data_IF_537288635339
#
_entry.id   IF_537288635339
#
_cell.length_a   1.000
_cell.length_b   1.000
_cell.length_c   1.000
_cell.angle_alpha   90.00
_cell.angle_beta   90.00
_cell.angle_gamma   90.00
#
_symmetry.space_group_name_H-M   'P 1'
#
loop_
_entity.id
_entity.type
_entity.pdbx_description
1 polymer ?
#
# COMPACT_ATOMS: atom_id res chain seq x y z
N UNK A 1 -16.72 4.54 -16.24
CA UNK A 1 -16.35 6.43 -16.76
C UNK A 1 -17.55 7.35 -16.38
N UNK A 2 -18.76 6.93 -16.28
CA UNK A 2 -19.51 8.00 -16.08
C UNK A 2 -19.80 8.08 -14.48
N UNK A 3 -19.35 7.27 -13.54
CA UNK A 3 -19.96 7.69 -11.82
C UNK A 3 -19.21 9.15 -11.63
N UNK A 4 -18.50 9.28 -11.86
CA UNK A 4 -17.29 10.37 -11.21
C UNK A 4 -17.91 11.92 -11.35
N UNK A 5 -18.71 12.07 -12.60
CA UNK A 5 -18.79 13.42 -12.91
C UNK A 5 -20.56 13.44 -12.54
N UNK A 6 -21.43 12.07 -12.33
CA UNK A 6 -22.19 12.38 -12.28
C UNK A 6 -22.91 12.26 -11.22
N UNK A 7 -21.92 11.88 -9.97
CA UNK A 7 -22.06 11.22 -8.79
C UNK A 7 -21.35 12.74 -7.64
N UNK A 8 -20.21 12.91 -8.14
CA UNK A 8 -19.89 14.02 -7.18
C UNK A 8 -20.42 15.59 -7.59
N UNK A 9 -20.42 16.33 -7.11
CA UNK A 9 -20.06 18.06 -7.12
C UNK A 9 -19.23 18.42 -7.77
N UNK A 10 -18.96 19.20 -7.82
CA UNK A 10 -18.02 20.25 -8.48
C UNK A 10 -16.80 20.72 -7.06
N UNK A 11 -17.31 20.77 -5.64
CA UNK A 11 -16.48 20.79 -4.70
C UNK A 11 -16.04 19.65 -4.52
N UNK A 12 -16.79 18.67 -4.41
CA UNK A 12 -15.97 17.53 -4.17
C UNK A 12 -15.37 16.88 -4.50
N UNK A 13 -15.47 16.80 -6.54
CA UNK A 13 -14.34 16.57 -7.88
C UNK A 13 -13.19 17.00 -7.79
N UNK A 14 -13.29 18.76 -7.13
CA UNK A 14 -12.07 19.88 -7.07
C UNK A 14 -11.12 19.40 -5.72
N UNK A 15 -11.29 18.79 -4.85
CA UNK A 15 -10.98 18.60 -3.52
C UNK A 15 -10.25 17.48 -3.92
N UNK A 16 -11.25 16.38 -4.54
CA UNK A 16 -10.42 15.06 -4.48
C UNK A 16 -9.83 14.79 -5.68
N UNK A 17 -9.35 15.67 -7.07
CA UNK A 17 -8.74 15.92 -7.65
C UNK A 17 -7.05 16.81 -7.29
N UNK A 18 -6.93 17.62 -6.51
CA UNK A 18 -6.12 18.66 -5.75
C UNK A 18 -4.93 17.34 -4.89
N UNK A 19 -6.32 16.71 -4.08
CA UNK A 19 -5.57 15.81 -3.22
C UNK A 19 -4.79 14.74 -4.37
N UNK A 20 -5.42 14.09 -4.91
CA UNK A 20 -4.41 13.08 -5.69
C UNK A 20 -3.06 13.74 -6.36
N UNK A 21 -3.64 15.33 -6.95
CA UNK A 21 -1.80 15.54 -7.32
C UNK A 21 -1.59 16.07 -6.15
N UNK A 22 -1.39 16.75 -5.38
CA UNK A 22 -0.69 16.77 -4.44
C UNK A 22 0.07 15.37 -4.22
N UNK A 23 -0.65 14.35 -3.87
CA UNK A 23 0.45 13.13 -3.49
C UNK A 23 1.63 12.40 -4.75
N UNK A 24 0.34 12.97 -5.89
CA UNK A 24 1.27 12.67 -7.39
C UNK A 24 2.84 13.01 -7.57
N UNK A 25 2.77 14.78 -6.80
CA UNK A 25 3.61 15.42 -7.25
C UNK A 25 4.67 15.66 -6.24
N UNK A 26 4.79 14.75 -5.11
CA UNK A 26 5.93 14.36 -4.43
C UNK A 26 7.16 13.36 -5.19
N UNK A 27 8.12 13.67 -4.68
CA UNK A 27 9.17 12.77 -5.36
C UNK A 27 9.04 11.39 -5.01
N UNK A 28 8.59 11.03 -4.17
CA UNK A 28 7.78 9.76 -3.34
C UNK A 28 7.08 8.44 -4.51
N UNK A 29 6.45 9.71 -4.87
CA UNK A 29 5.24 8.85 -5.99
C UNK A 29 6.36 9.13 -7.74
N UNK A 30 6.92 10.00 -7.67
CA UNK A 30 7.66 9.74 -9.35
C UNK A 30 8.54 8.60 -8.71
N UNK A 31 9.15 8.59 -8.13
CA UNK A 31 10.34 6.93 -7.93
C UNK A 31 9.43 5.60 -8.11
N UNK A 32 7.98 6.03 -6.77
CA UNK A 32 7.53 4.71 -7.23
C UNK A 32 6.79 3.98 -8.26
N UNK A 33 6.37 5.01 -9.16
CA UNK A 33 6.58 5.01 -10.54
C UNK A 33 6.97 4.69 -11.85
N UNK A 34 8.33 5.41 -10.99
CA UNK A 34 9.71 5.16 -11.98
C UNK A 34 9.69 3.66 -12.14
N UNK A 35 10.29 3.33 -10.96
CA UNK A 35 10.32 1.58 -10.43
C UNK A 35 9.26 0.91 -11.41
N UNK A 36 8.13 1.18 -11.15
CA UNK A 36 7.32 0.43 -11.70
C UNK A 36 7.02 0.73 -13.73
N UNK A 37 8.01 1.63 -13.75
CA UNK A 37 7.79 1.62 -15.08
C UNK A 37 9.06 1.12 -15.76
N UNK A 38 9.99 1.19 -15.16
CA UNK A 38 11.51 0.09 -15.37
C UNK A 38 11.38 -1.13 -15.31
N UNK A 39 10.21 -1.74 -14.35
CA UNK A 39 9.95 -2.88 -14.11
C UNK A 39 10.56 -3.84 -12.77
N UNK A 40 11.20 -3.55 -12.33
CA UNK A 40 12.01 -3.85 -11.17
C UNK A 40 12.27 -3.00 -10.24
N UNK A 41 11.95 -3.22 -8.81
CA UNK A 41 12.35 -1.91 -7.73
C UNK A 41 13.73 -1.69 -7.43
N UNK A 42 14.05 -0.65 -7.30
CA UNK A 42 15.53 -0.85 -6.45
C UNK A 42 15.80 -1.62 -5.11
N UNK A 43 17.44 -2.32 -5.60
CA UNK A 43 17.58 -2.82 -4.70
C UNK A 43 17.21 -2.94 -3.72
N UNK A 44 17.44 -1.62 -2.85
CA UNK A 44 17.34 -1.11 -1.56
C UNK A 44 15.65 -0.80 -1.19
N UNK A 45 14.95 -0.75 -2.14
CA UNK A 45 13.64 -1.08 -1.80
C UNK A 45 12.82 -2.23 -2.24
N UNK A 46 13.92 -3.33 -2.55
CA UNK A 46 13.10 -4.65 -2.25
C UNK A 46 13.91 -5.13 -1.46
N UNK A 47 14.57 -4.49 -0.62
CA UNK A 47 15.11 -5.54 0.84
C UNK A 47 14.03 -4.51 1.86
N UNK A 48 13.83 -3.17 1.83
CA UNK A 48 13.02 -2.55 3.23
C UNK A 48 11.71 -3.30 3.14
N UNK A 49 11.98 -4.44 3.69
CA UNK A 49 10.47 -5.17 4.69
C UNK A 49 10.96 -5.28 5.92
N UNK A 50 10.01 -6.07 6.63
CA UNK A 50 9.95 -6.25 7.76
C UNK A 50 10.95 -7.09 8.78
N UNK A 51 11.25 -7.97 8.19
CA UNK A 51 12.00 -8.96 8.11
C UNK A 51 12.91 -9.25 6.62
N UNK A 52 14.23 -7.74 6.65
CA UNK A 52 14.98 -8.00 5.62
C UNK A 52 15.76 -8.87 4.97
N UNK A 53 15.16 -9.99 4.28
CA UNK A 53 15.80 -11.04 3.45
C UNK A 53 17.34 -10.72 2.85
N UNK A 54 18.49 -11.35 3.36
CA UNK A 54 19.60 -10.90 2.63
C UNK A 54 19.97 -11.61 1.17
N UNK A 55 19.51 -10.46 0.22
CA UNK A 55 19.46 -10.54 -1.13
C UNK A 55 20.96 -10.76 -2.22
N UNK A 56 22.05 -10.77 -1.22
CA UNK A 56 23.04 -10.81 -1.15
C UNK A 56 23.61 -11.67 -2.61
N UNK A 57 23.06 -12.83 -2.77
CA UNK A 57 23.14 -14.07 -4.07
C UNK A 57 21.98 -13.46 -5.09
N UNK A 58 20.96 -12.61 -4.56
CA UNK A 58 19.88 -12.48 -5.56
C UNK A 58 19.85 -10.96 -6.70
N UNK A 59 19.69 -11.49 -8.06
CA UNK A 59 20.13 -10.69 -9.23
C UNK A 59 19.34 -9.20 -9.30
N UNK A 60 18.41 -9.11 -8.14
CA UNK A 60 17.91 -7.49 -7.67
C UNK A 60 18.69 -6.79 -6.92
N UNK A 61 20.12 -7.15 -5.93
CA UNK A 61 20.84 -6.57 -5.63
C UNK A 61 21.97 -5.97 -6.33
N UNK A 62 22.08 -6.17 -7.97
CA UNK A 62 22.59 -5.07 -8.69
C UNK A 62 21.97 -4.03 -9.13
N UNK A 63 20.74 -3.93 -9.27
CA UNK A 63 19.22 -2.80 -9.89
C UNK A 63 19.90 -1.50 -8.47
N UNK A 64 20.79 -0.89 -8.85
CA UNK A 64 20.88 0.07 -7.88
C UNK A 64 20.35 1.19 -7.90
N UNK A 65 20.24 1.61 -9.33
CA UNK A 65 19.84 2.96 -10.16
C UNK A 65 18.71 2.31 -11.02
N UNK A 66 17.81 3.25 -11.09
CA UNK A 66 16.48 3.11 -12.19
C UNK A 66 17.55 3.31 -13.94
N UNK A 67 16.75 2.25 -14.42
CA UNK A 67 17.16 2.35 -16.29
C UNK A 67 17.16 3.78 -16.77
N UNK A 68 17.83 3.80 -17.73
CA UNK A 68 17.51 5.11 -18.47
C UNK A 68 16.40 5.34 -19.22
N UNK A 69 15.22 6.66 -18.96
CA UNK A 69 14.26 6.85 -19.32
C UNK A 69 13.13 6.49 -18.53
N UNK A 70 12.91 5.81 -17.16
CA UNK A 70 12.22 5.20 -16.65
C UNK A 70 12.06 6.25 -15.98
N UNK A 71 12.30 7.48 -15.18
CA UNK A 71 11.79 7.95 -14.53
C UNK A 71 10.88 9.25 -15.58
N UNK A 72 11.57 9.62 -16.48
CA UNK A 72 11.03 10.22 -17.66
C UNK A 72 9.71 9.25 -18.17
N UNK A 73 9.56 8.29 -18.34
CA UNK A 73 8.08 7.91 -18.72
C UNK A 73 7.08 7.96 -17.45
N UNK A 74 7.73 7.47 -16.06
CA UNK A 74 6.95 7.58 -15.02
C UNK A 74 5.80 9.80 -15.04
N UNK A 75 7.49 10.51 -15.30
CA UNK A 75 7.07 11.95 -15.35
C UNK A 75 5.86 12.21 -16.69
N UNK A 76 5.82 11.33 -17.90
CA UNK A 76 5.10 11.83 -18.69
C UNK A 76 3.88 11.20 -17.95
N UNK A 77 3.68 10.33 -17.54
CA UNK A 77 2.37 9.22 -17.30
C UNK A 77 1.86 10.06 -15.72
N UNK A 78 2.59 10.48 -15.24
CA UNK A 78 1.76 11.39 -14.03
C UNK A 78 1.23 12.62 -14.54
N UNK A 79 2.07 13.54 -15.46
CA UNK A 79 1.92 15.15 -15.76
C UNK A 79 0.50 14.52 -16.96
N UNK A 80 0.25 13.66 -17.50
CA UNK A 80 -0.93 13.26 -18.23
C UNK A 80 -2.09 12.74 -17.43
N UNK A 81 -1.62 12.40 -16.38
CA UNK A 81 -2.68 11.89 -15.27
C UNK A 81 -4.16 12.81 -15.17
N UNK A 82 -5.02 12.21 -15.16
CA UNK A 82 -6.49 12.96 -15.40
C UNK A 82 -6.96 12.00 -14.18
N UNK A 83 -7.98 12.55 -13.28
CA UNK A 83 -8.75 12.12 -12.52
C UNK A 83 -10.02 10.78 -13.14
N UNK A 84 -10.23 11.07 -13.77
CA UNK A 84 -11.42 10.84 -15.31
C UNK A 84 -10.49 9.19 -15.50
N UNK A 85 -9.21 9.01 -15.85
CA UNK A 85 -8.32 7.79 -16.09
C UNK A 85 -9.05 6.39 -14.90
N UNK A 86 -9.55 7.12 -13.66
CA UNK A 86 -9.69 6.15 -12.85
C UNK A 86 -11.30 5.96 -12.84
N UNK A 87 -12.01 4.58 -12.49
CA UNK A 87 -13.10 3.56 -11.79
C UNK A 87 -13.18 3.73 -10.41
N UNK A 88 -14.21 4.51 -10.13
CA UNK A 88 -14.55 4.84 -8.49
C UNK A 88 -15.53 3.68 -8.15
N UNK A 89 -15.34 2.93 -7.39
CA UNK A 89 -16.84 2.48 -6.76
C UNK A 89 -17.91 3.52 -6.37
N UNK A 90 -19.30 2.76 -7.13
CA UNK A 90 -20.24 4.06 -6.87
C UNK A 90 -20.74 4.48 -5.37
N UNK A 91 -20.98 3.02 -4.64
CA UNK A 91 -20.78 3.85 -3.51
C UNK A 91 -20.30 4.76 -2.59
N UNK A 92 -18.72 4.21 -2.89
CA UNK A 92 -17.93 4.97 -2.22
C UNK A 92 -17.69 6.33 -2.83
N UNK A 93 -18.20 6.53 -4.06
CA UNK A 93 -18.54 8.04 -4.14
C UNK A 93 -19.64 8.69 -3.71
N UNK A 94 -20.89 8.03 -3.83
CA UNK A 94 -22.12 8.11 -2.82
C UNK A 94 -21.69 8.93 -1.36
N UNK A 95 -20.97 8.14 -1.07
CA UNK A 95 -20.79 8.30 0.48
C UNK A 95 -19.80 9.29 0.48
N UNK A 96 -18.97 10.07 -0.37
CA UNK A 96 -17.87 11.11 -0.05
C UNK A 96 -19.04 12.07 0.02
N UNK A 97 -19.46 12.52 -1.04
CA UNK A 97 -20.20 12.98 -1.85
C UNK A 97 -21.84 13.70 -0.30
N UNK A 98 -21.98 12.44 0.12
CA UNK A 98 -22.87 12.88 1.15
C UNK A 98 -22.23 13.44 2.58
N UNK A 99 -21.74 13.22 2.76
CA UNK A 99 -20.18 13.75 3.86
C UNK A 99 -20.29 15.38 3.91
N UNK A 100 -20.27 16.25 5.05
CA UNK A 100 -19.92 17.37 4.88
C UNK A 100 -18.61 17.75 5.10
N UNK A 101 -18.55 19.07 4.32
CA UNK A 101 -17.05 19.13 4.20
C UNK A 101 -16.89 19.75 5.24
N UNK A 102 -15.26 19.58 5.63
CA UNK A 102 -14.79 19.87 6.85
C UNK A 102 -15.26 18.91 8.26
N UNK A 103 -15.66 18.06 7.82
CA UNK A 103 -16.10 17.05 9.08
C UNK A 103 -14.77 15.94 8.51
N UNK A 104 -14.53 15.20 9.96
CA UNK A 104 -13.77 14.18 9.61
C UNK A 104 -14.04 12.41 9.04
N UNK A 105 -15.82 12.62 8.78
CA UNK A 105 -15.61 11.56 8.16
C UNK A 105 -15.63 12.06 6.69
N UNK A 106 -15.87 13.26 6.02
CA UNK A 106 -15.63 13.90 4.65
C UNK A 106 -13.93 13.60 4.67
N UNK A 107 -13.19 13.90 5.62
CA UNK A 107 -11.66 13.47 4.97
C UNK A 107 -11.14 12.12 5.52
N UNK A 108 -12.16 11.02 6.49
CA UNK A 108 -11.47 9.94 6.03
C UNK A 108 -12.38 9.32 4.62
N UNK A 109 -13.47 9.82 3.98
CA UNK A 109 -13.59 9.37 2.85
C UNK A 109 -12.47 9.76 1.88
N UNK A 110 -12.63 11.16 2.04
CA UNK A 110 -11.53 11.29 1.36
C UNK A 110 -9.80 10.71 1.15
N UNK A 111 -9.54 10.51 2.33
CA UNK A 111 -8.50 9.36 2.20
C UNK A 111 -8.84 8.29 1.60
N UNK A 112 -9.85 7.94 1.80
CA UNK A 112 -10.14 6.52 1.02
C UNK A 112 -10.25 6.55 -0.54
N UNK A 113 -10.60 7.52 -0.73
CA UNK A 113 -10.34 7.76 -2.51
C UNK A 113 -9.24 7.86 -2.92
N UNK A 114 -8.41 8.74 -2.20
CA UNK A 114 -7.05 9.00 -2.32
C UNK A 114 -6.37 7.81 -2.37
N UNK A 115 -6.57 7.25 -1.63
CA UNK A 115 -5.71 5.72 -1.26
C UNK A 115 -5.90 4.77 -2.58
N UNK A 116 -7.09 4.69 -3.40
CA UNK A 116 -7.55 3.69 -4.32
C UNK A 116 -7.30 4.85 -5.55
N UNK A 117 -7.31 5.99 -5.50
CA UNK A 117 -6.22 6.87 -6.76
C UNK A 117 -4.85 6.32 -6.62
N UNK A 118 -4.10 6.29 -6.17
CA UNK A 118 -2.81 6.02 -5.85
C UNK A 118 -2.54 4.32 -6.35
N UNK A 119 -3.58 3.47 -5.77
CA UNK A 119 -3.38 1.69 -6.17
C UNK A 119 -4.04 1.84 -7.61
N UNK A 120 -4.85 2.55 -7.75
CA UNK A 120 -5.19 2.43 -9.33
C UNK A 120 -4.29 2.93 -10.62
N UNK A 121 -3.93 3.63 -10.21
CA UNK A 121 -2.63 4.28 -11.33
C UNK A 121 -1.63 4.09 -10.75
N UNK A 122 -0.60 2.70 -10.00
CA UNK A 122 -0.03 2.04 -10.16
C UNK A 122 -0.48 0.44 -10.98
N UNK A 123 -1.47 0.17 -10.77
CA UNK A 123 -1.94 -0.95 -11.59
C UNK A 123 -2.12 -0.43 -13.37
N UNK A 124 -2.53 0.69 -13.56
CA UNK A 124 -2.77 1.08 -14.93
C UNK A 124 -1.22 1.22 -15.84
N UNK A 125 -0.63 1.91 -14.78
CA UNK A 125 1.07 2.14 -15.25
C UNK A 125 1.73 0.58 -15.32
N UNK A 126 1.63 -0.10 -14.22
CA UNK A 126 1.94 -1.61 -14.67
C UNK A 126 1.49 -2.39 -15.89
N UNK A 127 -0.06 -1.97 -15.94
CA UNK A 127 -0.10 -2.55 -17.38
C UNK A 127 0.02 -2.23 -18.31
N UNK A 128 0.32 -0.62 -18.79
CA UNK A 128 1.36 -0.16 -20.08
C UNK A 128 2.46 -1.28 -20.20
N UNK A 129 3.10 -2.13 -19.19
CA UNK A 129 4.05 -2.86 -19.59
C UNK A 129 5.00 -2.44 -19.90
N UNK A 130 5.94 -1.03 -19.68
CA UNK A 130 6.66 -0.06 -20.42
C UNK A 130 7.93 -0.71 -20.39
N UNK A 131 8.49 -1.84 -18.81
CA UNK A 131 9.54 -3.24 -18.78
C UNK A 131 10.50 -2.04 -19.79
N UNK A 132 11.35 -0.87 -18.92
CA UNK A 132 11.87 -0.23 -19.53
C UNK A 132 13.55 -0.92 -19.37
N UNK A 133 13.38 -1.55 -18.03
CA UNK A 133 14.91 -2.63 -18.08
C UNK A 133 15.00 -3.17 -18.52
N UNK A 134 14.10 -4.05 -19.59
CA UNK A 134 14.74 -5.08 -20.22
C UNK A 134 14.71 -5.15 -21.96
N UNK A 135 14.82 -3.57 -21.86
CA UNK A 135 14.95 -2.61 -23.02
C UNK A 135 16.41 -2.06 -23.00
N UNK A 136 17.41 -2.32 -22.04
CA UNK A 136 18.44 -2.07 -21.91
C UNK A 136 19.41 -3.01 -22.30
N UNK A 137 20.87 -2.66 -23.33
CA UNK A 137 21.03 -4.32 -23.85
C UNK A 137 22.13 -4.32 -22.71
N UNK A 138 22.53 -3.34 -22.11
CA UNK A 138 23.56 -4.11 -20.69
C UNK A 138 23.23 -4.10 -19.50
N UNK A 139 21.90 -4.86 -19.24
CA UNK A 139 20.85 -5.57 -18.55
C UNK A 139 20.53 -6.75 -19.18
N UNK A 140 20.81 -7.63 -20.25
CA UNK A 140 20.92 -8.62 -20.72
C UNK A 140 21.77 -10.05 -19.73
N UNK A 141 22.26 -9.60 -18.73
CA UNK A 141 22.92 -10.39 -17.54
C UNK A 141 21.55 -10.55 -16.17
N UNK A 142 21.18 -9.67 -16.48
CA UNK A 142 19.78 -9.95 -15.59
C UNK A 142 18.64 -9.37 -15.91
N UNK A 143 17.74 -10.05 -16.38
CA UNK A 143 16.62 -9.81 -17.06
C UNK A 143 15.52 -9.62 -16.14
N UNK A 144 14.29 -8.96 -16.46
CA UNK A 144 13.17 -8.77 -15.10
C UNK A 144 12.72 -10.69 -15.15
N UNK A 145 12.78 -11.50 -15.96
CA UNK A 145 12.47 -12.74 -16.04
C UNK A 145 13.38 -12.92 -15.12
N UNK A 146 15.04 -12.79 -15.25
CA UNK A 146 15.68 -13.44 -14.45
C UNK A 146 15.81 -13.76 -12.83
N UNK A 147 15.38 -12.36 -12.56
CA UNK A 147 15.26 -11.62 -11.27
C UNK A 147 13.93 -12.51 -10.54
N UNK A 148 13.03 -12.23 -11.21
CA UNK A 148 11.45 -12.65 -10.99
C UNK A 148 11.36 -14.57 -10.86
N UNK A 149 12.51 -15.41 -11.86
CA UNK A 149 12.39 -16.79 -11.61
C UNK A 149 13.33 -17.25 -10.77
N UNK A 150 13.93 -16.61 -9.92
CA UNK A 150 15.29 -16.80 -9.32
C UNK A 150 15.13 -17.22 -8.13
N UNK A 151 15.79 -18.43 -7.98
CA UNK A 151 15.86 -19.33 -6.92
C UNK A 151 17.51 -19.52 -6.00
N UNK A 152 16.89 -19.92 -4.69
CA UNK A 152 18.15 -19.81 -4.06
C UNK A 152 18.50 -21.51 -4.23
N UNK A 153 20.06 -21.69 -4.08
CA UNK A 153 20.45 -22.69 -4.49
C UNK A 153 20.80 -23.77 -3.48
N UNK A 154 20.85 -22.80 -2.22
CA UNK A 154 21.12 -23.42 -0.52
C UNK A 154 20.04 -23.84 0.21
N UNK A 155 19.09 -22.91 -0.05
CA UNK A 155 17.73 -23.36 1.23
C UNK A 155 16.75 -23.19 0.78
N UNK A 156 16.04 -24.22 0.72
CA UNK A 156 14.73 -24.94 0.82
C UNK A 156 13.85 -24.44 1.78
N UNK A 157 14.20 -23.43 2.91
CA UNK A 157 13.14 -22.93 3.68
C UNK A 157 13.70 -21.48 3.56
N UNK A 158 14.08 -21.07 2.56
CA UNK A 158 14.09 -19.65 1.93
C UNK A 158 12.65 -19.09 1.15
N UNK A 159 12.37 -20.24 0.75
CA UNK A 159 11.06 -20.61 -0.21
C UNK A 159 9.55 -19.72 0.47
N UNK A 160 9.70 -19.64 1.74
CA UNK A 160 9.06 -18.72 3.06
C UNK A 160 9.47 -17.60 2.93
N UNK A 161 11.07 -17.13 2.58
CA UNK A 161 10.62 -15.64 3.26
C UNK A 161 11.20 -14.64 1.88
N UNK A 162 11.03 -15.90 0.71
CA UNK A 162 11.73 -14.82 -0.52
C UNK A 162 10.59 -14.80 -1.16
N UNK A 163 10.43 -13.86 -2.20
CA UNK A 163 9.06 -14.25 -3.33
C UNK A 163 9.52 -15.27 -4.15
N UNK A 164 8.09 -15.65 -3.93
CA UNK A 164 7.83 -17.50 -4.97
C UNK A 164 8.39 -16.89 -6.42
N UNK A 165 9.57 -17.99 -7.13
CA UNK A 165 9.64 -17.70 -8.23
C UNK A 165 7.95 -17.20 -9.18
N UNK A 166 8.44 -16.76 -10.50
CA UNK A 166 7.23 -16.20 -11.32
C UNK A 166 5.92 -15.35 -10.95
N UNK A 167 6.59 -14.44 -9.44
CA UNK A 167 5.93 -13.21 -8.69
C UNK A 167 6.56 -12.14 -9.28
N UNK A 168 6.00 -11.38 -9.50
CA UNK A 168 6.42 -9.28 -9.54
C UNK A 168 7.55 -9.45 -8.46
N UNK A 169 8.31 -8.38 -8.21
CA UNK A 169 8.98 -7.65 -7.19
C UNK A 169 8.14 -6.62 -6.31
N UNK A 170 7.53 -6.48 -6.93
CA UNK A 170 6.22 -5.01 -6.45
C UNK A 170 5.21 -6.05 -5.59
N UNK A 171 5.62 -6.64 -4.62
CA UNK A 171 4.47 -6.97 -3.55
C UNK A 171 4.81 -6.81 -2.18
N UNK A 172 3.68 -6.54 -1.91
CA UNK A 172 3.65 -6.22 -0.03
C UNK A 172 3.41 -8.01 0.61
N UNK A 173 3.84 -8.11 1.51
CA UNK A 173 3.94 -9.33 2.25
C UNK A 173 2.48 -10.00 2.33
N UNK A 174 1.55 -8.87 2.96
CA UNK A 174 -0.03 -9.83 3.16
C UNK A 174 -1.00 -9.37 2.28
N UNK A 175 -0.56 -9.31 1.08
CA UNK A 175 -1.49 -8.85 -0.14
C UNK A 175 -0.66 -9.46 -1.19
N UNK A 176 -0.71 -10.97 -1.31
CA UNK A 176 -0.38 -11.18 -2.26
C UNK A 176 -1.62 -12.18 -3.25
N UNK A 177 -3.24 -12.18 -2.74
CA UNK A 177 -4.00 -12.87 -3.20
C UNK A 177 -4.38 -12.77 -4.75
N UNK A 178 -3.26 -12.73 -5.72
CA UNK A 178 -3.49 -12.13 -7.36
C UNK A 178 -5.19 -13.00 -7.76
N UNK A 179 -5.22 -14.89 -7.01
CA UNK A 179 -6.62 -14.88 -7.69
C UNK A 179 -7.78 -14.47 -7.17
N UNK A 180 -7.68 -13.86 -6.18
CA UNK A 180 -9.35 -12.98 -6.00
C UNK A 180 -8.71 -11.87 -6.10
N UNK A 181 -7.92 -11.12 -6.76
CA UNK A 181 -7.95 -9.57 -7.02
C UNK A 181 -8.52 -9.31 -8.69
N UNK A 182 -9.40 -8.46 -8.82
CA UNK A 182 -9.58 -7.92 -9.94
C UNK A 182 -8.34 -7.67 -11.57
N UNK A 183 -7.95 -7.60 -10.47
CA UNK A 183 -6.74 -6.93 -11.96
C UNK A 183 -5.37 -8.08 -11.86
N UNK A 184 -5.79 -9.20 -10.75
CA UNK A 184 -4.62 -9.75 -10.20
C UNK A 184 -3.60 -9.39 -9.90
N UNK A 185 -1.97 -9.70 -10.26
CA UNK A 185 -0.82 -9.47 -10.30
C UNK A 185 -0.74 -7.76 -10.14
N UNK A 186 -1.87 -7.18 -10.76
CA UNK A 186 -1.53 -5.53 -10.83
C UNK A 186 -1.75 -4.94 -9.71
N UNK A 187 -2.69 -5.51 -9.46
CA UNK A 187 -3.14 -4.65 -7.82
C UNK A 187 -2.31 -5.51 -6.65
N UNK A 188 -1.63 -6.26 -6.66
CA UNK A 188 -0.23 -6.21 -6.16
C UNK A 188 0.63 -5.38 -6.05
N UNK A 189 0.60 -4.64 -6.95
CA UNK A 189 1.33 -3.67 -7.43
C UNK A 189 0.72 -2.37 -6.85
N UNK A 190 -0.63 -2.09 -7.04
CA UNK A 190 -1.31 -1.37 -6.80
C UNK A 190 -0.69 -1.39 -4.66
N UNK A 191 -1.20 -2.70 -4.15
CA UNK A 191 -0.99 -2.41 -2.61
C UNK A 191 0.65 -2.20 -2.05
N UNK A 192 1.40 -2.73 -3.34
CA UNK A 192 3.09 -1.79 -3.01
C UNK A 192 2.83 -0.76 -3.14
N UNK A 193 2.60 -0.15 -3.94
CA UNK A 193 2.73 1.01 -4.81
C UNK A 193 1.92 1.96 -3.39
N UNK A 194 1.02 1.64 -2.67
CA UNK A 194 0.39 2.35 -1.88
C UNK A 194 1.57 2.36 -0.51
N UNK A 195 1.88 1.34 -0.20
CA UNK A 195 2.60 1.11 0.89
C UNK A 195 4.18 1.86 0.74
N UNK A 196 4.56 1.89 -0.48
CA UNK A 196 5.76 2.70 -0.44
C UNK A 196 5.37 4.35 -0.63
N UNK A 197 4.30 4.89 -1.33
CA UNK A 197 3.67 6.15 -1.08
C UNK A 197 3.47 6.59 0.19
N UNK A 198 2.35 6.05 1.05
CA UNK A 198 1.47 6.22 2.42
C UNK A 198 2.49 5.75 3.21
N UNK A 199 3.32 5.37 3.08
CA UNK A 199 4.20 3.98 4.02
C UNK A 199 3.20 2.84 4.99
N UNK A 200 2.48 2.43 3.95
CA UNK A 200 1.23 1.13 4.43
C UNK A 200 0.13 1.36 3.68
N UNK A 201 -0.17 0.08 3.08
CA UNK A 201 -1.79 -0.32 2.58
C UNK A 201 -2.87 0.53 3.67
N UNK A 202 -3.27 1.25 3.04
CA UNK A 202 -4.98 2.09 3.56
C UNK A 202 -5.63 1.58 4.11
N UNK A 203 -5.92 1.26 5.47
CA UNK A 203 -7.33 0.30 5.45
C UNK A 203 -8.19 1.14 6.53
N UNK A 204 -9.75 0.90 6.63
CA UNK A 204 -10.35 0.84 7.74
C UNK A 204 -11.44 0.19 8.23
N UNK A 205 -11.28 0.59 9.21
CA UNK A 205 -12.74 -0.26 10.00
C UNK A 205 -14.13 -0.18 9.60
N UNK A 206 -14.60 -1.07 9.15
CA UNK A 206 -16.05 -1.30 8.55
C UNK A 206 -17.03 -2.19 9.33
N UNK A 207 -16.76 -2.06 10.97
CA UNK A 207 -17.54 -2.36 11.97
C UNK A 207 -18.98 -1.51 12.01
N UNK A 208 -19.17 -0.41 11.39
CA UNK A 208 -19.69 0.53 11.59
C UNK A 208 -20.90 0.75 10.55
N UNK A 209 -22.00 1.17 9.88
CA UNK A 209 -22.38 1.55 9.02
C UNK A 209 -22.43 3.37 9.10
N UNK A 210 -21.84 4.12 8.50
CA UNK A 210 -21.62 5.28 8.57
C UNK A 210 -22.58 5.78 7.90
N UNK A 211 -24.21 5.62 8.39
CA UNK A 211 -25.04 6.76 8.20
C UNK A 211 -25.33 7.83 8.72
N UNK A 212 -25.36 9.25 8.59
CA UNK A 212 -25.89 10.39 9.52
C UNK A 212 -25.06 11.05 10.65
N UNK A 213 -23.34 10.49 10.74
CA UNK A 213 -23.00 10.94 11.84
C UNK A 213 -22.94 11.31 13.00
N UNK A 214 -23.38 10.28 13.70
CA UNK A 214 -23.81 10.26 15.16
C UNK A 214 -23.33 8.93 15.82
N UNK A 215 -22.29 8.47 15.12
CA UNK A 215 -21.35 7.20 15.48
C UNK A 215 -20.17 7.39 15.60
N UNK A 216 -19.35 6.64 16.11
CA UNK A 216 -17.87 7.02 16.56
C UNK A 216 -17.11 6.76 15.27
N UNK A 217 -16.40 8.15 14.49
CA UNK A 217 -16.05 8.18 13.27
C UNK A 217 -14.68 7.03 12.91
N UNK A 218 -14.75 6.08 11.65
CA UNK A 218 -13.95 5.20 11.75
C UNK A 218 -12.19 5.88 11.34
N UNK A 219 -11.25 5.34 12.70
CA UNK A 219 -10.03 5.55 12.17
C UNK A 219 -9.14 5.00 10.84
N UNK A 220 -8.59 5.74 10.38
CA UNK A 220 -7.35 5.47 9.50
C UNK A 220 -6.61 4.29 9.78
N UNK A 221 -6.16 3.21 9.19
CA UNK A 221 -5.11 2.32 9.59
C UNK A 221 -3.96 2.05 8.82
N UNK A 222 -3.08 1.77 8.97
CA UNK A 222 -2.32 1.53 7.46
C UNK A 222 -1.29 -0.12 8.33
N UNK A 223 -1.06 -0.20 7.18
CA UNK A 223 -0.34 -1.84 7.40
C UNK A 223 0.50 -1.82 6.40
N UNK A 224 1.88 -1.83 6.99
CA UNK A 224 3.22 -1.46 6.69
C UNK A 224 3.88 -2.73 6.08
N UNK A 225 4.32 -2.97 5.36
CA UNK A 225 5.71 -4.16 5.51
C UNK A 225 7.54 -3.71 5.56
N UNK A 226 7.52 -2.30 5.92
CA UNK A 226 8.94 -1.92 5.87
C UNK A 226 9.94 -2.27 6.62
N UNK A 227 11.38 -2.36 6.87
CA UNK A 227 12.10 -2.53 7.68
C UNK A 227 12.02 -1.61 9.15
N UNK A 228 11.86 -2.20 10.13
CA UNK A 228 12.12 -1.14 10.88
C UNK A 228 10.93 -0.78 11.78
N UNK A 229 9.70 -0.95 11.24
CA UNK A 229 8.49 -0.28 11.21
C UNK A 229 7.17 -1.32 12.35
N UNK A 230 6.68 -1.86 11.86
CA UNK A 230 5.61 -3.45 12.49
C UNK A 230 4.94 -3.70 11.34
N UNK A 231 4.74 -5.10 11.45
CA UNK A 231 4.23 -5.84 10.61
C UNK A 231 2.43 -6.01 10.66
N UNK A 232 2.27 -5.35 11.92
CA UNK A 232 0.75 -5.17 12.98
C UNK A 232 0.14 -4.29 12.14
N UNK A 233 -1.28 -4.04 11.61
CA UNK A 233 -2.23 -2.82 11.32
C UNK A 233 -2.10 -2.39 12.33
N UNK A 234 -1.82 -0.85 11.72
CA UNK A 234 -1.95 0.33 13.34
C UNK A 234 -2.55 1.75 12.88
N UNK A 235 -3.41 1.80 14.11
CA UNK A 235 -3.70 3.39 13.74
C UNK A 235 -3.42 4.40 13.47
N UNK A 236 -3.54 5.32 12.90
CA UNK A 236 -3.35 6.70 13.16
C UNK A 236 -3.31 7.26 13.89
N UNK A 237 -2.54 8.29 14.24
CA UNK A 237 -2.57 8.93 15.67
C UNK A 237 -3.50 10.69 15.22
N UNK A 238 -4.40 10.94 16.05
CA UNK A 238 -4.83 12.55 15.59
C UNK A 238 -3.79 13.41 14.72
N UNK A 239 -2.72 13.61 15.06
CA UNK A 239 -1.90 14.97 14.41
C UNK A 239 -1.12 14.19 13.31
N UNK A 240 -1.02 12.52 13.19
CA UNK A 240 -0.72 11.77 12.33
C UNK A 240 -1.78 11.98 10.73
N UNK A 241 -3.26 12.17 11.01
CA UNK A 241 -4.46 11.79 10.28
C UNK A 241 -4.54 13.63 9.77
N UNK A 242 -4.21 14.65 11.15
CA UNK A 242 -4.68 16.34 10.31
C UNK A 242 -3.13 16.31 9.80
N UNK A 243 -2.29 16.19 9.85
CA UNK A 243 -0.32 16.43 8.94
C UNK A 243 -1.39 15.75 7.49
N UNK A 244 -1.74 14.87 7.69
CA UNK A 244 -2.11 14.17 6.14
C UNK A 244 -3.21 14.95 5.57
N UNK A 245 -4.14 14.94 6.51
CA UNK A 245 -5.68 16.11 5.66
C UNK A 245 -4.66 17.37 5.52
N UNK A 246 -4.18 18.07 5.96
CA UNK A 246 -3.94 19.21 5.78
C UNK A 246 -2.95 19.16 4.33
N UNK A 247 -1.74 18.10 4.19
CA UNK A 247 -1.35 18.18 3.07
C UNK A 247 -2.32 17.96 2.15
N UNK A 248 -3.33 16.83 1.96
CA UNK A 248 -4.45 16.58 0.68
C UNK A 248 -5.05 17.71 0.47
N UNK A 249 -5.54 19.37 1.48
CA UNK A 249 -6.10 20.23 0.75
C UNK A 249 -5.47 21.14 0.36
N UNK A 250 -4.29 21.46 0.93
CA UNK A 250 -2.93 22.29 0.89
C UNK A 250 -1.30 22.26 0.31
N UNK A 251 -1.46 23.01 -0.62
CA UNK A 251 0.37 22.65 -1.04
C UNK A 251 1.30 22.89 0.47
N UNK A 252 1.63 22.18 1.06
CA UNK A 252 2.21 21.94 2.32
C UNK A 252 3.05 21.13 2.81
N UNK A 253 3.92 20.51 3.63
CA UNK A 253 4.93 19.84 4.15
C UNK A 253 4.07 18.35 4.13
N UNK A 254 4.93 17.62 3.00
CA UNK A 254 4.65 16.25 2.69
C UNK A 254 4.90 15.23 4.12
N UNK A 255 3.78 14.50 4.33
CA UNK A 255 4.35 13.86 5.26
C UNK A 255 3.94 12.20 5.25
N UNK A 256 4.43 12.23 3.67
CA UNK A 256 4.78 10.70 3.37
C UNK A 256 6.11 10.34 3.21
N UNK A 257 6.46 8.82 3.43
CA UNK A 257 5.74 7.80 4.15
C UNK A 257 5.49 7.89 5.67
N UNK A 258 4.20 7.33 5.71
CA UNK A 258 3.98 7.81 7.40
C UNK A 258 4.62 6.25 8.04
N UNK A 259 5.14 6.52 9.30
CA UNK A 259 5.79 5.62 9.84
C UNK A 259 5.03 5.93 11.58
N UNK A 260 5.06 4.38 12.03
CA UNK A 260 4.41 3.72 13.36
C UNK A 260 5.56 4.55 13.80
N UNK A 261 4.99 4.81 15.61
CA UNK A 261 5.74 5.00 16.50
C UNK A 261 5.45 4.17 17.46
N UNK A 262 6.15 4.09 18.80
CA UNK A 262 5.52 3.83 20.13
C UNK A 262 4.52 3.98 20.24
N UNK A 263 3.69 5.29 20.15
CA UNK A 263 2.39 5.92 20.06
C UNK A 263 1.56 5.68 19.82
N UNK A 264 1.96 4.62 18.90
CA UNK A 264 0.49 4.40 17.87
C UNK A 264 -0.07 2.64 18.47
N UNK A 265 -0.83 2.89 19.32
CA UNK A 265 -0.84 1.73 20.59
C UNK A 265 -1.56 0.87 19.90
N UNK A 266 -2.64 0.98 19.61
CA UNK A 266 -3.83 0.55 18.30
C UNK A 266 -3.44 -0.12 17.31
N UNK A 267 -3.11 -1.49 17.69
CA UNK A 267 -2.69 -2.37 16.40
C UNK A 267 -3.18 -3.64 16.68
N UNK A 268 -3.24 -4.29 15.36
CA UNK A 268 -3.63 -5.48 14.66
C UNK A 268 -2.87 -6.45 14.50
N UNK A 269 -2.71 -7.89 14.47
CA UNK A 269 -2.44 -8.84 13.69
C UNK A 269 -3.02 -9.04 12.78
N UNK A 270 -2.31 -8.96 11.52
CA UNK A 270 -2.90 -9.15 9.86
C UNK A 270 -4.00 -10.08 10.17
N UNK A 271 -4.25 -11.13 10.69
CA UNK A 271 -5.11 -12.22 10.29
C UNK A 271 -6.12 -11.38 11.44
N UNK A 272 -6.43 -10.69 12.31
CA UNK A 272 -7.20 -10.45 13.37
C UNK A 272 -8.09 -9.30 12.56
N UNK A 273 -7.17 -8.30 12.34
CA UNK A 273 -7.60 -6.92 11.56
C UNK A 273 -8.90 -7.14 10.78
N UNK A 274 -9.20 -8.30 9.76
CA UNK A 274 -10.25 -8.67 9.00
C UNK A 274 -11.32 -9.33 10.28
N UNK A 275 -10.90 -10.02 11.06
CA UNK A 275 -11.92 -10.42 12.13
C UNK A 275 -12.62 -8.66 12.49
N UNK A 276 -11.75 -7.99 13.20
CA UNK A 276 -12.23 -7.20 13.66
C UNK A 276 -12.64 -5.62 12.76
N UNK A 277 -13.16 -6.25 11.69
CA UNK A 277 -13.82 -5.38 10.19
C UNK A 277 -12.77 -4.50 9.79
N UNK A 278 -11.51 -4.51 10.42
CA UNK A 278 -10.50 -3.41 9.78
C UNK A 278 -9.69 -4.07 7.98
N UNK A 279 -10.50 -3.28 7.01
CA UNK A 279 -9.82 -3.61 5.80
C UNK A 279 -10.81 -2.77 4.52
N UNK A 280 -9.95 -1.86 4.10
CA UNK A 280 -10.46 -1.70 2.87
C UNK A 280 -11.10 -1.80 1.82
N UNK A 281 -11.49 -3.46 1.50
CA UNK A 281 -11.91 -4.45 0.85
C UNK A 281 -11.76 -5.59 1.41
N UNK A 282 -12.97 -6.51 1.08
CA UNK A 282 -13.44 -7.69 1.85
C UNK A 282 -12.49 -8.81 1.54
N UNK A 283 -12.04 -8.65 0.19
CA UNK A 283 -11.06 -9.54 -0.16
C UNK A 283 -9.65 -8.99 -0.58
N UNK A 284 -9.38 -8.07 -0.29
CA UNK A 284 -7.81 -7.77 -0.02
C UNK A 284 -6.83 -8.57 0.21
N UNK A 285 -7.14 -9.46 1.21
CA UNK A 285 -6.33 -10.56 1.85
C UNK A 285 -6.93 -11.69 1.90
N UNK A 286 -6.52 -12.97 1.97
CA UNK A 286 -6.88 -14.21 2.04
C UNK A 286 -7.53 -14.27 3.38
N UNK A 287 -8.93 -14.93 3.49
CA UNK A 287 -9.47 -15.39 4.58
C UNK A 287 -8.77 -15.86 5.75
N UNK A 288 -8.65 -15.58 6.63
CA UNK A 288 -7.78 -16.37 7.54
C UNK A 288 -8.38 -17.92 7.63
N UNK A 289 -7.21 -18.72 7.42
CA UNK A 289 -7.12 -20.22 7.31
C UNK A 289 -7.65 -20.61 8.25
N UNK A 290 -8.61 -21.34 8.99
CA UNK A 290 -9.38 -22.16 10.36
C UNK A 290 -7.70 -22.86 10.53
N UNK A 291 -7.16 -22.44 11.64
CA UNK A 291 -5.97 -23.37 11.81
C UNK A 291 -6.56 -24.57 13.07
N UNK A 292 -7.00 -25.46 12.32
CA UNK A 292 -7.05 -26.56 12.61
C UNK A 292 -5.50 -27.18 13.59
N UNK A 293 -5.70 -26.80 15.18
CA UNK A 293 -4.91 -28.02 15.92
C UNK A 293 -3.61 -27.96 15.61
N UNK A 294 -2.93 -27.35 16.58
CA UNK A 294 -1.22 -27.72 16.98
C UNK A 294 -0.53 -26.88 16.12
N UNK A 295 0.28 -26.08 16.75
CA UNK A 295 1.92 -25.81 16.11
C UNK A 295 2.18 -24.81 15.72
N UNK A 296 1.28 -23.81 15.04
CA UNK A 296 1.79 -22.20 14.14
C UNK A 296 1.77 -21.25 15.44
N UNK A 297 2.40 -21.29 16.37
CA UNK A 297 2.84 -20.55 17.14
C UNK A 297 3.40 -18.88 16.62
N UNK A 298 2.67 -18.22 16.32
CA UNK A 298 2.48 -16.65 16.92
C UNK A 298 2.07 -16.63 18.19
N UNK A 299 2.46 -17.47 19.15
CA UNK A 299 1.86 -17.02 20.33
C UNK A 299 2.29 -16.28 20.76
N UNK A 300 1.60 -14.75 21.19
CA UNK A 300 1.44 -14.09 22.44
C UNK A 300 2.86 -13.67 22.99
N UNK A 301 3.84 -13.81 23.08
CA UNK A 301 5.26 -13.05 23.37
C UNK A 301 5.58 -12.03 22.60
N UNK A 302 6.52 -11.03 23.39
CA UNK A 302 6.93 -9.63 23.05
C UNK A 302 8.17 -10.35 21.70
N UNK A 303 8.00 -10.12 20.79
CA UNK A 303 8.92 -10.53 19.52
C UNK A 303 9.97 -9.01 18.92
N UNK A 304 9.08 -7.76 19.40
CA UNK A 304 10.05 -6.75 19.33
C UNK A 304 9.21 -5.75 19.65
N UNK A 305 9.56 -4.72 20.53
CA UNK A 305 8.89 -3.12 20.73
C UNK A 305 8.29 -2.68 19.17
N UNK A 306 8.90 -3.10 18.43
CA UNK A 306 8.16 -2.27 17.20
C UNK A 306 7.29 -2.85 16.98
N UNK A 307 6.44 -4.30 17.54
CA UNK A 307 5.25 -4.85 17.37
C UNK A 307 3.90 -4.40 18.33
N UNK A 308 4.90 -4.49 19.97
CA UNK A 308 4.32 -4.77 21.39
C UNK A 308 4.74 -3.35 21.55
N UNK A 309 4.51 -2.20 21.58
CA UNK A 309 5.27 -0.74 22.21
C UNK A 309 4.95 -0.94 23.15
N UNK A 310 3.84 -1.26 24.34
CA UNK A 310 3.91 -1.41 25.76
C UNK A 310 3.73 -3.19 26.18
N UNK A 311 4.76 -3.68 26.79
CA UNK A 311 4.68 -4.87 27.88
C UNK A 311 3.46 -5.64 28.05
N UNK A 312 2.52 -4.45 28.81
CA UNK A 312 1.24 -4.96 29.15
C UNK A 312 0.49 -5.56 27.89
N UNK A 313 0.69 -5.38 26.80
CA UNK A 313 -0.21 -6.11 25.44
C UNK A 313 -0.02 -7.15 25.23
N UNK A 314 1.22 -7.64 25.61
CA UNK A 314 1.45 -8.75 25.58
C UNK A 314 1.38 -9.90 26.03
N UNK A 315 0.80 -9.73 27.37
CA UNK A 315 -0.21 -10.84 28.08
C UNK A 315 -1.52 -11.49 28.11
N UNK A 316 -1.50 -12.67 27.25
CA UNK A 316 -2.72 -13.08 27.34
C UNK A 316 -3.53 -12.67 28.36
N UNK A 317 -4.85 -11.89 28.85
CA UNK A 317 -5.92 -12.35 29.61
C UNK A 317 -5.95 -13.03 29.58
N UNK A 318 -5.97 -14.29 30.64
CA UNK A 318 -6.24 -15.88 30.88
C UNK A 318 -7.76 -15.03 31.47
#
# INVERSE_FOLDING_TARGET
MAGLYTILDKQHRDVLDRAVRNVLGTDLALETCAQIADGLPLARVACDRYRPTRYEDHPIADHTSLCPGAERAAWEFLSEFALSMLNFDDKLLQSYQSMTPSRRGFYCRLIELVTVAVHKIAVLLFKKRLRIHDKQPQNAAYTIKMVTSWQSKEDKNLKLRLHPPGRTMFAHLSYDAKRQYPNGTADMVGYWAENRIMGGVVVFDRSQVWANGYMPEPNVYLHSDRAGVTIRVWQLLGEQQEALVNFLLSIGTCPFPLYASERNLVRFDPDKATWNKVYRDIWEREPPRHVRGRGGGFMGCVQTELDYPRVREARPRW
#
